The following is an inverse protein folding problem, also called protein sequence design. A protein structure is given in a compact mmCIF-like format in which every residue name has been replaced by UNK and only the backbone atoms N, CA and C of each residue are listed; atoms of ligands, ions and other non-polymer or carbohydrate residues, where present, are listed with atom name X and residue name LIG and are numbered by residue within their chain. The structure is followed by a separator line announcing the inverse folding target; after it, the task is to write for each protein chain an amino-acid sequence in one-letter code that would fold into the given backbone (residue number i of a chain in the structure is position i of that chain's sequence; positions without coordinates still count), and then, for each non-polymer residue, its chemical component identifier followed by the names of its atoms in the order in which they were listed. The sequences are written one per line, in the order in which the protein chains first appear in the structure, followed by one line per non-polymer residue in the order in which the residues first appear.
data_IF_863449869663
#
_entry.id   IF_863449869663
#
_cell.length_a   1.000
_cell.length_b   1.000
_cell.length_c   1.000
_cell.angle_alpha   90.00
_cell.angle_beta   90.00
_cell.angle_gamma   90.00
#
_symmetry.space_group_name_H-M   'P 1'
#
loop_
_entity.id
_entity.type
_entity.pdbx_description
1 polymer ?
#
# COMPACT_ATOMS: atom_id res chain seq x y z
N UNK A 1 -15.84 -3.71 -14.33
CA UNK A 1 -15.52 -2.75 -13.57
C UNK A 1 -16.37 -1.57 -13.53
N UNK A 2 -16.82 -0.62 -14.33
CA UNK A 2 -17.55 0.06 -14.52
C UNK A 2 -19.14 0.17 -13.95
N UNK A 3 -19.54 -1.21 -14.05
CA UNK A 3 -20.89 -1.94 -14.12
C UNK A 3 -20.80 -1.95 -12.05
N UNK A 4 -19.29 -2.74 -12.10
CA UNK A 4 -19.68 -2.67 -10.69
C UNK A 4 -19.46 -1.78 -9.53
N UNK A 5 -18.56 -0.38 -10.48
CA UNK A 5 -18.23 0.79 -9.73
C UNK A 5 -20.13 1.36 -9.41
N UNK A 6 -20.80 1.64 -10.83
CA UNK A 6 -22.16 1.81 -9.77
C UNK A 6 -23.06 0.92 -9.60
N UNK A 7 -22.60 -0.65 -9.03
CA UNK A 7 -23.16 -1.30 -8.18
C UNK A 7 -22.71 -2.37 -7.30
N UNK A 8 -21.78 -1.82 -6.41
CA UNK A 8 -20.43 -2.69 -5.65
C UNK A 8 -21.21 -4.20 -5.18
N UNK A 9 -22.22 -4.01 -4.79
CA UNK A 9 -23.19 -4.82 -3.72
C UNK A 9 -23.36 -5.63 -4.45
N UNK A 10 -24.28 -5.96 -5.82
CA UNK A 10 -25.48 -6.69 -6.39
C UNK A 10 -24.39 -6.70 -7.69
N UNK A 11 -23.77 -6.39 -8.51
CA UNK A 11 -22.62 -6.93 -9.01
C UNK A 11 -21.72 -7.83 -9.02
N UNK A 12 -21.45 -8.71 -9.46
CA UNK A 12 -20.29 -9.55 -9.65
C UNK A 12 -19.16 -8.98 -10.17
N UNK A 13 -17.61 -9.00 -9.52
CA UNK A 13 -16.31 -8.80 -10.08
C UNK A 13 -15.82 -9.60 -10.86
N UNK A 14 -15.78 -9.17 -12.33
CA UNK A 14 -15.24 -10.23 -13.60
C UNK A 14 -13.71 -10.57 -13.37
N UNK A 15 -13.21 -11.59 -13.14
CA UNK A 15 -11.10 -12.08 -13.27
C UNK A 15 -11.05 -11.40 -14.91
N UNK A 16 -11.67 -12.51 -15.74
CA UNK A 16 -11.47 -12.98 -17.30
C UNK A 16 -12.40 -13.58 -17.93
N UNK A 17 -12.45 -13.11 -19.72
CA UNK A 17 -13.09 -14.04 -20.18
C UNK A 17 -12.70 -15.77 -20.24
N UNK A 18 -13.46 -16.34 -20.37
CA UNK A 18 -13.06 -17.92 -20.68
C UNK A 18 -12.94 -18.36 -22.12
N UNK A 19 -11.83 -18.71 -22.41
CA UNK A 19 -11.82 -19.79 -23.96
C UNK A 19 -11.44 -20.53 -24.21
N UNK A 20 -12.41 -21.78 -24.04
CA UNK A 20 -12.10 -23.15 -23.96
C UNK A 20 -12.93 -23.70 -25.05
N UNK A 21 -12.10 -23.93 -26.25
CA UNK A 21 -13.18 -25.01 -27.33
C UNK A 21 -13.60 -26.42 -26.66
N UNK A 22 -13.47 -26.95 -25.32
CA UNK A 22 -13.50 -27.95 -25.30
C UNK A 22 -14.81 -27.65 -24.34
N UNK A 23 -15.49 -26.34 -24.03
CA UNK A 23 -16.56 -26.38 -23.46
C UNK A 23 -18.28 -27.12 -24.21
N UNK A 24 -18.47 -27.56 -23.79
CA UNK A 24 -20.13 -27.87 -24.54
C UNK A 24 -21.07 -26.54 -24.31
N UNK A 25 -21.92 -26.61 -24.57
CA UNK A 25 -23.00 -25.39 -25.10
C UNK A 25 -23.58 -24.91 -23.52
N UNK A 26 -23.92 -26.38 -22.72
CA UNK A 26 -24.45 -26.12 -21.48
C UNK A 26 -23.24 -24.85 -20.43
N UNK A 27 -22.15 -25.83 -20.71
CA UNK A 27 -20.70 -25.14 -19.83
C UNK A 27 -21.10 -23.76 -20.29
N UNK A 28 -21.05 -23.73 -21.63
CA UNK A 28 -21.04 -21.93 -21.71
C UNK A 28 -22.03 -21.11 -21.14
N UNK A 29 -23.37 -21.26 -21.55
CA UNK A 29 -24.60 -21.01 -20.53
C UNK A 29 -24.15 -20.39 -19.09
N UNK A 30 -23.58 -21.91 -18.53
CA UNK A 30 -23.43 -21.76 -16.98
C UNK A 30 -22.45 -20.81 -16.26
N UNK A 31 -21.41 -20.72 -17.42
CA UNK A 31 -20.49 -20.10 -17.01
C UNK A 31 -20.70 -18.46 -17.62
N UNK A 32 -21.41 -18.17 -18.47
CA UNK A 32 -22.07 -16.65 -18.90
C UNK A 32 -23.03 -16.49 -17.48
N UNK A 33 -22.35 -15.49 -16.75
CA UNK A 33 -22.60 -14.78 -16.21
C UNK A 33 -22.69 -13.34 -15.41
N UNK A 34 -22.87 -12.82 -14.77
CA UNK A 34 -22.22 -11.63 -13.70
C UNK A 34 -22.82 -10.42 -15.04
N UNK A 35 -23.91 -10.60 -15.89
CA UNK A 35 -24.20 -9.41 -16.81
C UNK A 35 -23.13 -9.37 -18.00
N UNK A 36 -22.24 -10.58 -18.15
CA UNK A 36 -21.43 -10.70 -19.54
C UNK A 36 -22.20 -11.33 -20.93
N UNK A 37 -21.92 -11.22 -21.78
CA UNK A 37 -22.26 -11.90 -22.88
C UNK A 37 -21.89 -13.15 -23.20
N UNK A 38 -20.78 -13.54 -22.63
CA UNK A 38 -19.90 -14.83 -22.87
C UNK A 38 -19.28 -15.48 -21.72
N UNK A 39 -18.45 -16.61 -21.42
CA UNK A 39 -18.32 -16.96 -19.84
C UNK A 39 -17.14 -16.27 -19.83
N UNK A 40 -17.16 -16.23 -18.24
CA UNK A 40 -16.28 -15.34 -17.41
C UNK A 40 -16.42 -16.26 -16.38
N UNK A 41 -15.27 -16.05 -16.01
CA UNK A 41 -14.23 -15.97 -14.33
C UNK A 41 -15.01 -14.90 -13.15
N UNK A 42 -15.78 -14.84 -11.90
CA UNK A 42 -15.51 -14.21 -11.43
C UNK A 42 -13.85 -14.12 -10.64
N UNK A 43 -13.99 -12.76 -10.14
CA UNK A 43 -12.85 -12.48 -9.07
C UNK A 43 -13.16 -12.82 -8.08
N UNK A 44 -12.26 -13.40 -7.16
CA UNK A 44 -12.25 -13.57 -5.68
C UNK A 44 -11.15 -13.13 -5.18
N UNK A 45 -10.40 -11.87 -6.35
CA UNK A 45 -9.31 -11.14 -5.53
C UNK A 45 -9.06 -10.24 -4.72
N UNK A 46 -10.28 -8.99 -4.36
CA UNK A 46 -10.25 -7.85 -4.04
C UNK A 46 -9.98 -6.56 -5.17
N UNK A 47 -9.40 -6.77 -5.70
CA UNK A 47 -8.46 -5.64 -6.71
C UNK A 47 -9.74 -4.98 -7.39
N UNK A 48 -11.16 -5.47 -7.64
CA UNK A 48 -12.04 -4.10 -7.97
C UNK A 48 -12.30 -3.04 -6.20
N UNK A 49 -12.37 -4.05 -5.29
CA UNK A 49 -12.82 -3.03 -4.16
C UNK A 49 -11.37 -2.24 -3.66
N UNK A 50 -10.20 -2.93 -3.89
CA UNK A 50 -8.95 -2.06 -3.64
C UNK A 50 -9.26 -0.98 -4.97
N UNK A 51 -9.16 -1.07 -5.73
CA UNK A 51 -8.83 0.01 -7.13
C UNK A 51 -9.74 1.01 -6.94
N UNK A 52 -11.57 0.71 -6.51
CA UNK A 52 -12.35 1.26 -6.35
C UNK A 52 -11.57 2.04 -5.06
N UNK A 53 -11.97 1.39 -3.80
CA UNK A 53 -11.30 2.67 -2.40
C UNK A 53 -9.88 3.64 -3.26
N UNK A 54 -9.43 3.56 -3.63
CA UNK A 54 -8.07 4.27 -4.05
C UNK A 54 -8.32 5.63 -5.31
N UNK A 55 -9.66 5.40 -5.44
CA UNK A 55 -9.62 6.74 -6.49
C UNK A 55 -10.02 6.02 -8.27
N UNK A 56 -10.34 4.81 -8.66
CA UNK A 56 -10.79 4.03 -9.91
C UNK A 56 -11.39 4.48 -10.24
N UNK A 57 -11.87 5.04 -11.51
CA UNK A 57 -13.57 4.66 -11.53
C UNK A 57 -14.35 4.02 -13.52
N UNK A 58 -13.05 4.39 -13.93
CA UNK A 58 -13.46 3.92 -14.93
C UNK A 58 -11.94 2.65 -15.41
N UNK A 59 -12.73 2.09 -16.83
CA UNK A 59 -11.50 0.97 -17.74
C UNK A 59 -10.37 1.71 -18.34
N UNK A 60 -10.72 2.88 -18.64
CA UNK A 60 -9.90 3.82 -19.31
C UNK A 60 -8.62 4.17 -18.70
N UNK A 61 -8.76 4.29 -17.03
CA UNK A 61 -8.09 4.25 -15.73
C UNK A 61 -7.06 3.25 -15.36
N UNK A 62 -8.15 2.09 -15.71
CA UNK A 62 -7.02 0.78 -15.30
C UNK A 62 -6.13 0.25 -16.48
N UNK A 63 -6.55 0.33 -17.72
CA UNK A 63 -5.89 0.45 -19.00
C UNK A 63 -4.16 1.26 -18.69
N UNK A 64 -4.31 2.50 -18.62
CA UNK A 64 -3.35 3.10 -18.21
C UNK A 64 -2.28 2.93 -17.12
N UNK A 65 -3.14 2.38 -16.39
CA UNK A 65 -2.24 2.06 -14.70
C UNK A 65 -1.64 0.48 -15.86
N UNK A 66 -2.20 -0.47 -16.08
CA UNK A 66 -1.61 -1.66 -16.65
C UNK A 66 -0.12 -1.00 -17.51
N UNK A 67 -0.73 -0.12 -18.37
CA UNK A 67 0.58 0.39 -19.61
C UNK A 67 1.53 0.76 -18.81
N UNK A 68 1.48 1.51 -17.69
CA UNK A 68 2.78 2.23 -16.67
C UNK A 68 3.14 1.11 -16.23
N UNK A 69 2.62 0.22 -15.54
CA UNK A 69 3.38 -1.25 -15.10
C UNK A 69 4.24 -2.01 -15.49
N UNK A 70 3.55 -2.10 -16.77
CA UNK A 70 4.64 -2.54 -18.02
C UNK A 70 5.89 -1.65 -18.43
N UNK A 71 5.33 -0.67 -18.58
CA UNK A 71 6.35 0.64 -19.01
C UNK A 71 7.85 0.38 -17.27
N UNK A 72 6.84 0.34 -16.00
CA UNK A 72 7.90 0.19 -15.27
C UNK A 72 9.08 -1.29 -15.45
N UNK A 73 8.41 -2.17 -15.62
CA UNK A 73 8.61 -3.67 -15.69
C UNK A 73 9.34 -3.40 -16.57
N UNK A 74 9.62 -3.15 -17.95
CA UNK A 74 10.38 -2.81 -18.50
C UNK A 74 11.64 -1.82 -18.52
N UNK A 75 11.50 -1.10 -17.66
CA UNK A 75 12.56 0.12 -16.67
C UNK A 75 13.28 -0.88 -16.22
N UNK A 76 12.35 -1.86 -14.86
CA UNK A 76 13.15 -2.77 -13.78
C UNK A 76 14.34 -3.76 -14.96
N UNK A 77 13.55 -4.63 -15.57
CA UNK A 77 14.56 -5.43 -16.64
C UNK A 77 15.87 -4.70 -17.00
N UNK A 78 15.73 -3.16 -18.36
CA UNK A 78 16.71 -2.45 -18.51
C UNK A 78 17.94 -2.15 -17.09
N UNK A 79 17.25 -1.90 -16.41
CA UNK A 79 17.93 -1.60 -15.04
C UNK A 79 18.61 -2.95 -14.42
N UNK A 80 18.13 -4.06 -14.57
CA UNK A 80 18.60 -5.19 -14.17
C UNK A 80 20.19 -5.35 -14.67
N UNK A 81 20.22 -5.51 -16.48
CA UNK A 81 20.75 -5.41 -17.50
C UNK A 81 22.33 -4.55 -17.50
N UNK A 82 21.38 -3.34 -17.42
CA UNK A 82 22.56 -2.17 -16.98
C UNK A 82 23.64 -2.89 -15.94
N UNK A 83 22.99 -2.76 -14.53
CA UNK A 83 24.14 -3.27 -13.40
C UNK A 83 24.66 -4.45 -13.79
N UNK A 84 24.38 -5.21 -14.85
CA UNK A 84 25.65 -6.05 -14.93
C UNK A 84 26.66 -5.96 -16.00
N UNK A 85 26.39 -4.67 -16.79
CA UNK A 85 27.71 -4.28 -17.44
C UNK A 85 29.04 -3.69 -16.71
N UNK A 86 30.11 -3.71 -17.72
CA UNK A 86 31.32 -3.70 -16.89
C UNK A 86 31.15 -2.18 -16.25
N UNK A 87 31.18 -1.17 -16.45
CA UNK A 87 31.10 0.48 -16.15
C UNK A 87 29.71 0.41 -14.88
N UNK A 88 28.75 -0.28 -14.64
CA UNK A 88 27.72 -0.27 -14.01
C UNK A 88 27.79 -0.95 -12.79
N UNK A 89 28.23 -1.92 -12.95
CA UNK A 89 28.78 -3.37 -11.51
C UNK A 89 28.93 -2.64 -10.16
N UNK A 90 27.76 -2.38 -9.58
CA UNK A 90 28.34 -2.35 -8.09
C UNK A 90 30.22 -3.26 -7.28
N UNK A 91 31.00 -2.57 -6.85
CA UNK A 91 31.41 -3.56 -5.96
C UNK A 91 31.13 -3.92 -4.66
N UNK A 92 31.65 -5.04 -4.12
CA UNK A 92 31.19 -6.17 -2.88
C UNK A 92 30.81 -4.91 -1.67
N UNK A 93 31.98 -3.67 -1.45
CA UNK A 93 31.35 -2.94 -0.20
C UNK A 93 30.25 -2.00 -0.20
N UNK A 94 29.71 -2.27 -1.67
CA UNK A 94 28.67 -1.32 -1.74
C UNK A 94 27.32 -2.09 -1.15
N UNK A 95 27.19 -3.51 -1.06
CA UNK A 95 26.70 -4.68 -1.13
C UNK A 95 26.63 -4.62 0.34
N UNK A 96 27.52 -4.55 0.82
CA UNK A 96 28.34 -4.54 2.58
C UNK A 96 28.16 -3.04 3.24
N UNK A 97 27.17 -2.34 2.63
CA UNK A 97 26.79 -0.62 3.05
C UNK A 97 25.57 -0.82 3.90
N UNK A 98 25.17 -1.58 5.05
CA UNK A 98 24.04 -1.75 5.94
C UNK A 98 23.44 -0.04 6.00
N UNK A 99 24.29 0.33 6.40
CA UNK A 99 24.14 1.92 7.29
C UNK A 99 23.09 2.61 6.34
N UNK A 100 23.77 2.47 4.91
CA UNK A 100 23.90 3.41 3.83
C UNK A 100 22.02 2.70 3.37
N UNK A 101 22.07 1.61 3.11
CA UNK A 101 21.00 0.38 2.75
C UNK A 101 19.59 1.28 3.93
N UNK A 102 19.77 1.10 4.96
CA UNK A 102 18.78 1.11 5.95
C UNK A 102 18.79 2.76 6.01
N UNK A 103 19.45 3.64 5.77
CA UNK A 103 18.73 4.97 5.77
C UNK A 103 17.76 5.47 4.82
N UNK A 104 18.45 4.83 3.57
CA UNK A 104 17.17 4.73 1.90
C UNK A 104 16.08 3.83 2.35
N UNK A 105 16.02 2.65 2.52
CA UNK A 105 15.33 1.94 2.50
C UNK A 105 14.30 2.75 3.73
N UNK A 106 14.74 2.80 4.74
CA UNK A 106 13.68 3.85 6.12
C UNK A 106 12.91 5.08 5.77
N UNK A 107 14.35 5.91 5.08
CA UNK A 107 13.89 7.16 4.44
C UNK A 107 12.84 7.11 3.17
N UNK A 108 13.64 6.65 2.37
CA UNK A 108 13.31 6.89 0.82
C UNK A 108 12.04 5.83 0.72
N UNK A 109 12.55 4.26 0.65
CA UNK A 109 10.90 3.24 0.31
C UNK A 109 10.48 3.24 1.31
N UNK A 110 10.16 3.48 2.15
CA UNK A 110 8.67 3.56 3.63
C UNK A 110 8.95 4.82 3.65
N UNK A 111 9.31 5.87 3.86
CA UNK A 111 8.92 7.21 4.25
C UNK A 111 8.62 8.17 2.90
N UNK A 112 9.44 7.99 2.16
CA UNK A 112 8.68 9.33 1.16
C UNK A 112 7.64 8.68 0.05
N UNK A 113 7.43 7.25 0.30
CA UNK A 113 6.68 6.38 -0.40
C UNK A 113 5.06 6.35 0.34
N UNK A 114 5.55 6.31 1.52
CA UNK A 114 4.32 6.62 2.22
C UNK A 114 3.85 7.81 2.35
N UNK A 115 4.63 8.88 2.21
CA UNK A 115 4.30 10.16 2.10
C UNK A 115 3.96 10.63 0.83
N UNK A 116 3.99 9.67 -0.25
CA UNK A 116 3.25 9.93 -1.35
C UNK A 116 2.54 9.08 -1.61
N UNK A 117 2.06 8.08 -0.70
CA UNK A 117 0.71 7.61 -0.23
C UNK A 117 -0.18 7.89 -0.41
N UNK A 118 -0.22 9.07 0.95
CA UNK A 118 -1.06 9.83 1.40
C UNK A 118 -1.47 11.03 0.53
N UNK A 119 -0.49 12.01 -0.28
CA UNK A 119 -0.66 12.54 -1.41
C UNK A 119 -1.46 11.88 -2.33
N UNK A 120 -1.64 10.85 -2.77
CA UNK A 120 -2.41 10.13 -3.61
C UNK A 120 -3.84 9.92 -2.69
N UNK A 121 -3.85 9.42 -1.99
CA UNK A 121 -5.10 9.60 -1.02
C UNK A 121 -5.88 11.12 -0.99
N UNK A 122 -5.45 11.68 -0.59
CA UNK A 122 -5.69 12.85 0.03
C UNK A 122 -5.99 14.17 -1.57
N UNK A 123 -5.38 13.60 -2.27
CA UNK A 123 -5.80 14.58 -3.67
C UNK A 123 -6.52 13.90 -5.03
N UNK A 124 -6.67 12.12 -4.52
CA UNK A 124 -7.48 11.34 -5.38
C UNK A 124 -8.46 10.56 -5.01
N UNK A 125 -7.92 9.79 -3.93
CA UNK A 125 -8.90 8.55 -3.32
C UNK A 125 -10.03 9.08 -2.76
N UNK A 126 -9.72 10.31 -1.66
CA UNK A 126 -10.87 11.24 -1.19
C UNK A 126 -11.64 11.95 -2.06
N UNK A 127 -11.14 12.66 -2.74
CA UNK A 127 -12.31 13.36 -3.79
C UNK A 127 -13.27 12.62 -4.63
N UNK A 128 -12.23 11.46 -4.91
CA UNK A 128 -13.50 10.15 -5.89
C UNK A 128 -14.07 9.81 -5.03
N UNK A 129 -14.11 9.44 -4.29
CA UNK A 129 -14.53 8.83 -3.12
C UNK A 129 -16.26 10.03 -2.39
N UNK A 130 -15.88 11.26 -2.96
CA UNK A 130 -16.94 12.19 -2.44
C UNK A 130 -17.53 12.56 -3.99
N UNK A 131 -17.38 11.68 -4.82
CA UNK A 131 -17.91 12.31 -5.96
C UNK A 131 -17.36 13.27 -7.04
N UNK A 132 -16.43 13.72 -6.98
CA UNK A 132 -15.41 14.85 -7.17
C UNK A 132 -14.35 13.92 -8.57
N UNK A 133 -14.40 14.45 -8.98
CA UNK A 133 -13.49 13.53 -10.27
C UNK A 133 -12.05 14.64 -10.61
N UNK A 134 -10.97 13.70 -10.09
CA UNK A 134 -9.11 14.27 -10.09
C UNK A 134 -8.53 13.36 -10.61
N UNK A 135 -7.89 13.97 -11.85
CA UNK A 135 -7.14 12.91 -12.93
C UNK A 135 -6.23 13.71 -13.28
N UNK A 136 -4.58 13.79 -14.14
CA UNK A 136 -3.77 14.05 -14.37
C UNK A 136 -3.95 15.50 -15.18
N UNK A 137 -5.08 15.94 -15.78
CA UNK A 137 -5.96 16.83 -16.53
C UNK A 137 -6.07 17.83 -15.45
N UNK A 138 -6.58 17.79 -14.21
CA UNK A 138 -7.10 18.78 -13.42
C UNK A 138 -6.36 18.57 -11.73
N UNK A 139 -5.70 17.82 -11.75
CA UNK A 139 -4.88 17.97 -10.24
C UNK A 139 -4.42 18.86 -9.63
N UNK A 140 -3.03 19.81 -10.55
CA UNK A 140 -2.64 20.97 -10.65
C UNK A 140 -3.72 21.96 -10.05
N UNK A 141 -4.93 22.13 -10.21
CA UNK A 141 -5.90 23.49 -10.15
C UNK A 141 -7.19 23.03 -9.48
N UNK A 142 -7.28 21.42 -8.93
CA UNK A 142 -8.00 21.15 -7.81
C UNK A 142 -7.44 20.87 -6.65
N UNK A 143 -8.08 21.90 -5.41
CA UNK A 143 -7.67 21.69 -4.13
C UNK A 143 -8.15 20.96 -3.69
N UNK A 144 -7.03 19.38 -3.05
CA UNK A 144 -7.79 18.91 -1.90
C UNK A 144 -8.61 18.96 -0.49
N UNK A 145 -8.17 20.45 -0.16
CA UNK A 145 -8.78 20.97 0.82
C UNK A 145 -9.30 22.96 0.69
N UNK A 146 -10.26 22.97 0.76
CA UNK A 146 -10.92 24.41 0.52
C UNK A 146 -9.76 25.33 1.22
N UNK A 147 -9.62 24.89 2.39
CA UNK A 147 -8.22 26.48 2.97
C UNK A 147 -6.84 26.32 2.20
N UNK A 148 -6.51 25.27 1.31
CA UNK A 148 -5.33 24.60 1.02
C UNK A 148 -4.32 24.60 1.86
N UNK A 149 -3.16 24.99 1.60
CA UNK A 149 -1.96 24.99 2.70
C UNK A 149 -1.97 25.77 3.63
N UNK A 150 -2.33 27.57 3.96
CA UNK A 150 -2.19 28.14 4.99
C UNK A 150 -2.65 27.41 5.63
N UNK A 151 -3.54 26.60 6.23
CA UNK A 151 -3.44 26.03 7.78
C UNK A 151 -2.17 25.29 7.79
N UNK A 152 -1.68 24.46 6.88
CA UNK A 152 -0.13 23.64 6.96
C UNK A 152 1.29 25.17 7.32
N UNK A 153 1.47 26.07 7.15
CA UNK A 153 2.24 26.84 7.11
C UNK A 153 1.84 28.20 8.31
N UNK A 154 0.53 28.01 9.12
CA UNK A 154 0.36 28.86 9.92
C UNK A 154 0.30 27.77 11.26
N UNK A 155 0.40 26.21 11.50
CA UNK A 155 0.81 25.58 12.32
C UNK A 155 -1.04 24.90 12.87
N UNK A 156 -1.88 25.65 12.56
CA UNK A 156 -3.17 25.16 12.46
C UNK A 156 -3.91 23.98 11.44
N UNK A 157 -2.91 22.65 12.05
CA UNK A 157 -3.22 21.85 11.13
C UNK A 157 -4.75 20.35 11.65
N UNK A 158 -5.02 21.04 12.56
CA UNK A 158 -6.86 20.71 13.11
C UNK A 158 -7.70 21.25 11.99
N UNK A 159 -7.28 22.54 11.10
CA UNK A 159 -8.49 22.85 10.21
C UNK A 159 -8.60 21.26 9.26
N UNK A 160 -7.30 20.49 9.31
CA UNK A 160 -7.65 19.31 8.10
C UNK A 160 -8.34 18.09 8.80
N UNK A 161 -9.01 18.09 10.14
CA UNK A 161 -9.74 17.16 10.50
C UNK A 161 -11.11 17.83 10.72
N UNK A 162 -11.65 18.73 10.20
CA UNK A 162 -12.57 19.36 10.72
C UNK A 162 -13.44 18.92 9.22
N UNK A 163 -14.67 18.99 9.79
CA UNK A 163 -15.99 18.14 8.92
C UNK A 163 -15.98 17.08 8.55
N UNK A 164 -15.92 16.37 8.77
CA UNK A 164 -15.55 14.55 8.31
C UNK A 164 -16.56 14.26 7.17
N UNK A 165 -16.73 13.03 6.94
CA UNK A 165 -17.88 12.58 6.38
C UNK A 165 -18.52 12.09 7.08
N UNK A 166 -19.79 12.25 6.74
CA UNK A 166 -20.83 12.30 7.61
C UNK A 166 -21.54 10.75 7.57
N UNK A 167 -22.00 9.92 9.02
CA UNK A 167 -22.17 8.81 8.88
C UNK A 167 -23.22 8.16 8.38
N UNK A 168 -23.90 9.14 7.14
CA UNK A 168 -25.03 9.35 6.36
C UNK A 168 -24.39 8.90 4.82
N UNK A 169 -23.07 9.56 4.83
CA UNK A 169 -22.45 9.57 3.45
C UNK A 169 -22.55 8.14 2.58
N UNK A 170 -22.62 9.20 1.11
CA UNK A 170 -22.38 7.86 -0.26
C UNK A 170 -21.61 7.70 -0.41
N UNK A 171 -20.72 6.45 -0.55
CA UNK A 171 -19.42 6.86 -1.39
C UNK A 171 -19.48 6.37 -2.48
N UNK A 172 -18.80 7.28 -3.02
CA UNK A 172 -18.58 8.04 -4.89
C UNK A 172 -19.72 9.19 -5.00
N UNK A 173 -19.93 9.70 -4.06
CA UNK A 173 -21.25 11.06 -3.82
C UNK A 173 -20.60 11.74 -3.59
N UNK A 174 -20.97 12.46 -3.85
CA UNK A 174 -20.97 14.42 -2.74
C UNK A 174 -22.29 14.18 -1.74
N UNK A 175 -22.88 13.08 -1.50
CA UNK A 175 -23.96 13.11 -0.28
C UNK A 175 -23.79 12.49 0.59
N UNK A 176 -23.67 13.61 1.87
CA UNK A 176 -23.19 13.31 3.07
C UNK A 176 -21.49 13.58 3.00
N UNK A 177 -21.15 14.20 2.44
CA UNK A 177 -19.31 14.38 2.27
C UNK A 177 -18.74 15.66 3.27
N UNK A 178 -18.05 15.60 3.19
CA UNK A 178 -17.27 16.35 4.14
C UNK A 178 -15.92 17.06 3.79
N UNK A 179 -15.24 17.73 4.03
CA UNK A 179 -13.96 18.64 3.08
C UNK A 179 -12.53 18.22 4.01
N UNK A 180 -12.60 17.48 5.52
CA UNK A 180 -11.68 16.63 6.38
C UNK A 180 -10.61 16.21 5.37
N UNK A 181 -9.50 16.04 5.26
CA UNK A 181 -8.71 15.38 4.78
C UNK A 181 -7.32 14.50 5.69
N UNK A 182 -7.82 14.68 7.21
CA UNK A 182 -6.61 13.87 8.08
C UNK A 182 -7.73 14.04 8.82
N UNK A 183 -7.65 12.76 9.41
CA UNK A 183 -8.92 12.68 10.22
C UNK A 183 -8.77 11.55 11.52
N UNK A 184 -8.97 11.24 12.37
CA UNK A 184 -8.75 10.24 13.78
C UNK A 184 -9.95 9.74 14.43
N UNK A 185 -11.15 9.23 13.38
CA UNK A 185 -12.24 8.66 13.99
C UNK A 185 -12.24 7.33 14.13
N UNK A 186 -11.49 6.32 14.00
CA UNK A 186 -11.53 5.19 14.02
C UNK A 186 -12.88 4.40 14.22
N UNK A 187 -12.95 3.15 14.08
CA UNK A 187 -14.38 2.54 13.91
C UNK A 187 -14.04 2.37 12.00
N UNK A 188 -15.43 2.87 11.40
CA UNK A 188 -16.00 1.78 9.79
C UNK A 188 -16.66 3.06 9.45
N UNK A 189 -16.34 3.37 8.52
CA UNK A 189 -17.45 4.03 7.24
C UNK A 189 -18.94 3.27 7.51
N UNK A 190 -20.03 3.76 7.56
CA UNK A 190 -21.30 2.89 8.07
C UNK A 190 -21.91 2.07 6.65
N UNK A 191 -21.59 2.75 5.53
CA UNK A 191 -22.08 1.94 3.98
C UNK A 191 -21.54 1.15 3.54
N UNK A 192 -20.22 1.09 3.47
CA UNK A 192 -19.33 0.54 2.82
C UNK A 192 -18.54 -0.56 4.31
N UNK A 193 -18.59 -0.04 5.58
CA UNK A 193 -17.92 -1.29 6.34
C UNK A 193 -16.92 -1.09 6.18
N UNK A 194 -15.66 -0.10 6.38
CA UNK A 194 -14.67 -0.21 5.93
C UNK A 194 -14.06 0.89 6.36
N UNK A 195 -12.54 0.97 6.87
CA UNK A 195 -11.94 1.52 7.43
C UNK A 195 -12.29 3.47 6.54
N UNK A 196 -12.31 4.38 7.12
CA UNK A 196 -12.33 5.83 6.76
C UNK A 196 -11.09 6.39 6.10
N UNK A 197 -11.44 6.61 4.74
CA UNK A 197 -9.98 6.92 3.94
C UNK A 197 -9.26 8.13 4.63
N UNK A 198 -10.05 9.17 5.33
CA UNK A 198 -9.03 10.12 5.84
C UNK A 198 -7.98 9.31 7.10
N UNK A 199 -8.71 8.34 7.40
CA UNK A 199 -7.66 7.87 8.37
C UNK A 199 -6.75 7.26 8.14
N UNK A 200 -7.05 6.59 6.74
CA UNK A 200 -5.95 5.67 6.19
C UNK A 200 -4.76 6.83 5.62
N UNK A 201 -5.49 8.19 4.71
CA UNK A 201 -4.17 9.28 5.00
C UNK A 201 -3.75 9.67 5.89
N UNK A 202 -4.19 10.02 7.19
CA UNK A 202 -3.17 10.02 8.42
C UNK A 202 -2.17 9.20 8.62
N UNK A 203 -2.54 8.27 9.26
CA UNK A 203 -1.86 6.90 9.17
C UNK A 203 -0.77 6.68 8.48
N UNK A 204 -0.85 6.99 6.86
CA UNK A 204 0.10 6.91 5.98
C UNK A 204 1.24 8.23 5.97
N UNK A 205 0.18 9.48 6.67
CA UNK A 205 1.21 10.76 7.33
C UNK A 205 2.24 10.22 8.15
N UNK A 206 2.08 9.99 9.07
CA UNK A 206 1.97 10.07 10.41
C UNK A 206 3.32 8.99 10.34
N UNK A 207 3.06 7.61 9.96
CA UNK A 207 4.49 6.64 9.46
C UNK A 207 5.22 6.54 8.55
N UNK A 208 5.07 8.08 7.73
CA UNK A 208 5.87 8.27 6.72
C UNK A 208 7.16 9.37 7.62
N UNK A 209 6.63 10.17 8.24
CA UNK A 209 7.79 11.00 9.32
C UNK A 209 8.43 9.89 10.06
N UNK A 210 7.78 9.15 10.98
CA UNK A 210 8.33 8.12 10.99
C UNK A 210 9.57 7.44 10.51
N UNK A 211 9.07 6.91 9.47
CA UNK A 211 10.43 6.18 8.77
C UNK A 211 11.08 7.59 8.05
N UNK A 212 10.86 8.50 7.72
CA UNK A 212 12.01 9.74 7.33
C UNK A 212 12.89 10.11 8.47
N UNK A 213 11.99 9.94 9.42
CA UNK A 213 13.23 10.59 10.64
C UNK A 213 13.87 9.27 11.15
N UNK A 214 13.59 8.33 10.97
CA UNK A 214 14.33 6.85 11.52
C UNK A 214 15.02 6.43 10.09
N UNK A 215 15.51 6.72 9.58
CA UNK A 215 15.91 7.11 7.94
C UNK A 215 17.14 7.60 8.22
N UNK A 216 16.88 9.03 9.05
CA UNK A 216 18.35 9.64 9.28
C UNK A 216 19.00 9.11 10.74
N UNK A 217 19.19 7.98 10.66
CA UNK A 217 19.47 7.51 12.16
C UNK A 217 21.11 6.77 12.08
N UNK A 218 21.87 6.16 10.92
CA UNK A 218 22.57 5.42 10.66
C UNK A 218 23.63 6.34 9.91
N UNK A 219 24.99 6.67 10.32
CA UNK A 219 26.21 6.73 10.10
C UNK A 219 26.39 6.80 8.71
N UNK A 220 26.62 7.65 7.82
CA UNK A 220 26.93 7.42 5.95
C UNK A 220 28.29 8.48 6.05
N UNK A 221 28.53 8.88 4.82
CA UNK A 221 29.95 9.89 4.41
C UNK A 221 29.40 11.14 4.94
N UNK A 222 28.28 11.34 5.27
CA UNK A 222 28.04 12.83 6.36
C UNK A 222 29.03 12.74 7.26
N UNK A 223 29.22 12.14 7.89
CA UNK A 223 30.00 11.95 9.03
C UNK A 223 28.98 12.08 10.89
N UNK A 224 27.75 12.22 10.65
CA UNK A 224 27.12 11.84 11.83
C UNK A 224 26.11 10.72 11.67
N UNK A 225 25.69 10.30 12.76
CA UNK A 225 24.67 9.18 12.91
C UNK A 225 25.41 8.18 13.66
N UNK A 226 24.68 6.87 13.73
CA UNK A 226 25.26 5.66 14.28
C UNK A 226 25.76 4.61 13.63
N UNK A 227 27.04 4.06 14.18
CA UNK A 227 27.39 2.60 13.37
C UNK A 227 26.76 1.29 14.09
N UNK A 228 26.28 0.70 13.30
CA UNK A 228 25.14 -0.92 13.66
C UNK A 228 26.12 -1.69 14.74
N UNK A 229 27.19 -1.63 13.96
CA UNK A 229 28.68 -2.95 15.04
C UNK A 229 28.69 -2.12 16.23
N UNK A 230 28.72 -0.84 16.37
CA UNK A 230 28.66 0.04 17.48
C UNK A 230 27.87 -0.05 18.78
N UNK A 231 26.61 -0.01 18.14
CA UNK A 231 25.34 -0.30 18.96
C UNK A 231 25.41 -1.47 19.13
N UNK A 232 25.63 -2.58 18.84
CA UNK A 232 25.94 -3.98 18.75
C UNK A 232 26.61 -4.43 20.20
N UNK A 233 28.06 -3.68 19.89
CA UNK A 233 28.98 -4.29 20.73
C UNK A 233 28.93 -3.68 22.13
N UNK A 234 28.35 -2.20 22.16
CA UNK A 234 28.18 -1.71 23.10
C UNK A 234 26.66 -2.17 24.04
N UNK A 235 25.93 -3.19 23.98
CA UNK A 235 24.68 -3.47 24.04
C UNK A 235 25.00 -4.41 24.60
N UNK A 236 25.77 -4.51 25.80
CA UNK A 236 26.33 -5.72 27.23
C UNK A 236 24.97 -6.05 28.09
N UNK A 237 24.86 -7.16 28.82
CA UNK A 237 23.77 -6.89 30.18
C UNK A 237 24.16 -6.73 31.04
N UNK A 238 23.55 -6.46 32.24
CA UNK A 238 24.11 -5.40 33.65
C UNK A 238 24.42 -6.58 34.60
N UNK A 239 24.02 -8.14 33.68
CA UNK A 239 24.36 -9.07 34.78
C UNK A 239 25.46 -10.19 33.83
N UNK A 240 26.14 -10.97 34.32
CA UNK A 240 26.43 -12.12 33.39
C UNK A 240 25.78 -13.42 32.75
N UNK A 241 24.84 -13.45 33.19
CA UNK A 241 23.72 -14.58 32.73
C UNK A 241 23.62 -15.02 31.40
N UNK A 242 23.66 -14.13 30.84
CA UNK A 242 22.98 -13.67 29.29
C UNK A 242 24.31 -13.62 28.03
N UNK A 243 25.33 -14.67 28.81
CA UNK A 243 26.62 -14.63 27.35
C UNK A 243 27.75 -13.73 27.12
N UNK A 244 28.36 -13.42 26.18
CA UNK A 244 28.95 -12.56 25.65
C UNK A 244 27.96 -11.29 25.04
N UNK A 245 27.04 -11.07 25.07
CA UNK A 245 26.15 -10.06 24.26
C UNK A 245 26.10 -10.03 22.65
N UNK A 246 25.78 -8.83 22.68
CA UNK A 246 26.05 -8.66 20.72
C UNK A 246 27.42 -8.99 20.40
N UNK A 247 28.33 -9.25 20.50
CA UNK A 247 29.63 -9.32 20.14
C UNK A 247 29.46 -9.84 18.83
N UNK A 248 30.12 -10.01 17.57
CA UNK A 248 29.92 -10.13 16.16
C UNK A 248 29.24 -10.85 15.38
N UNK A 249 27.69 -10.18 15.86
CA UNK A 249 26.50 -10.14 15.50
C UNK A 249 26.36 -9.34 14.20
N UNK A 250 27.08 -7.95 14.30
CA UNK A 250 27.14 -7.42 13.10
C UNK A 250 27.88 -8.51 11.31
N UNK A 251 28.87 -8.72 12.02
CA UNK A 251 29.65 -9.44 11.14
C UNK A 251 28.90 -10.79 10.46
N UNK A 252 28.81 -11.84 11.02
CA UNK A 252 27.62 -12.95 11.38
C UNK A 252 26.58 -12.36 10.31
N UNK A 253 25.94 -11.58 10.23
CA UNK A 253 24.64 -11.25 9.74
C UNK A 253 25.00 -10.37 8.55
N UNK A 254 25.86 -9.72 8.63
CA UNK A 254 26.18 -8.59 7.51
C UNK A 254 27.00 -9.64 6.10
N UNK A 255 27.62 -10.51 6.93
CA UNK A 255 28.25 -11.49 5.68
C UNK A 255 27.95 -12.80 5.47
N UNK A 256 26.72 -13.22 5.92
CA UNK A 256 25.45 -14.18 5.55
C UNK A 256 24.18 -14.12 4.95
N UNK A 257 24.72 -14.27 3.71
CA UNK A 257 23.49 -13.85 3.11
C UNK A 257 22.34 -15.00 3.33
N UNK A 258 22.48 -16.20 4.16
CA UNK A 258 21.55 -17.04 4.36
C UNK A 258 20.79 -16.69 5.64
N UNK A 259 21.76 -15.83 6.84
CA UNK A 259 21.29 -15.40 7.69
C UNK A 259 20.30 -13.82 7.52
N UNK A 260 20.59 -13.19 6.32
CA UNK A 260 19.77 -12.32 6.24
C UNK A 260 18.65 -12.58 5.21
N UNK A 261 18.72 -13.15 4.77
CA UNK A 261 17.59 -13.98 3.92
C UNK A 261 16.60 -15.08 5.16
N UNK A 262 17.10 -15.57 5.96
CA UNK A 262 16.01 -16.10 7.13
C UNK A 262 15.37 -15.13 8.12
N UNK A 263 16.60 -13.93 7.89
CA UNK A 263 15.58 -13.39 8.92
C UNK A 263 14.58 -12.39 8.44
N UNK A 264 15.01 -12.03 6.96
CA UNK A 264 13.96 -11.39 6.28
C UNK A 264 12.50 -12.25 5.80
N UNK A 265 12.60 -13.42 5.75
CA UNK A 265 11.18 -14.20 5.40
C UNK A 265 10.78 -14.59 6.68
N UNK A 266 11.64 -14.58 7.93
CA UNK A 266 10.97 -14.75 9.01
C UNK A 266 9.89 -13.19 9.56
N UNK A 267 10.79 -12.24 9.21
CA UNK A 267 10.01 -10.96 9.38
C UNK A 267 8.47 -10.63 8.10
N UNK A 268 9.22 -10.86 6.97
CA UNK A 268 8.15 -11.09 5.78
C UNK A 268 6.52 -11.93 5.84
N UNK A 269 7.18 -13.83 6.45
CA UNK A 269 6.02 -14.20 7.24
C UNK A 269 5.36 -13.58 7.94
N UNK A 270 5.58 -13.34 9.42
CA UNK A 270 4.82 -12.46 10.60
C UNK A 270 3.87 -11.65 9.89
N UNK A 271 4.86 -10.61 8.87
CA UNK A 271 3.39 -9.32 8.79
C UNK A 271 2.70 -10.25 7.56
N UNK A 272 2.82 -10.88 6.50
CA UNK A 272 2.07 -11.33 6.07
C UNK A 272 1.05 -12.31 6.78
N UNK A 273 0.93 -12.72 7.79
CA UNK A 273 0.14 -13.33 8.57
C UNK A 273 -0.54 -12.16 9.04
N UNK A 274 -0.14 -11.22 9.65
CA UNK A 274 -0.57 -9.96 9.86
C UNK A 274 -1.40 -9.41 9.54
N UNK A 275 -1.41 -9.09 8.08
CA UNK A 275 -1.55 -8.69 7.11
C UNK A 275 -3.10 -9.70 7.36
N UNK A 276 -2.95 -11.07 7.23
CA UNK A 276 -4.45 -11.92 6.75
C UNK A 276 -5.39 -11.40 7.96
N UNK A 277 -4.50 -11.48 9.32
CA UNK A 277 -5.54 -11.19 10.34
C UNK A 277 -5.87 -9.61 10.64
N UNK A 278 -5.39 -8.43 10.22
CA UNK A 278 -5.90 -7.14 9.84
C UNK A 278 -6.83 -7.26 8.74
N UNK A 279 -7.06 -7.46 7.80
CA UNK A 279 -7.94 -7.29 6.80
C UNK A 279 -8.79 -7.79 6.79
N UNK A 280 -9.28 -8.61 7.68
CA UNK A 280 -10.26 -9.79 7.60
C UNK A 280 -11.64 -9.21 8.67
N UNK A 281 -10.48 -8.27 9.93
CA UNK A 281 -11.05 -7.60 11.04
C UNK A 281 -11.29 -6.29 11.14
N UNK A 282 -9.97 -5.64 10.43
CA UNK A 282 -10.11 -3.66 10.14
C UNK A 282 -10.50 -3.98 8.65
N UNK A 283 -11.75 -4.14 7.53
CA UNK A 283 -11.26 -4.19 6.17
C UNK A 283 -11.12 -2.78 5.62
N UNK A 284 -10.42 -2.49 4.64
CA UNK A 284 -9.65 -1.22 4.30
C UNK A 284 -10.04 -1.38 2.78
N UNK A 285 -11.08 -1.84 2.43
CA UNK A 285 -11.35 -1.56 0.93
C UNK A 285 -13.11 -1.24 0.99
N UNK A 286 -13.38 -0.45 0.46
CA UNK A 286 -14.97 -0.17 0.54
C UNK A 286 -15.57 -1.27 -0.01
N UNK A 287 -16.77 -1.48 0.73
CA UNK A 287 -17.82 -3.05 0.19
C UNK A 287 -16.90 -4.27 0.57
N UNK A 288 -15.46 -4.49 0.92
CA UNK A 288 -14.84 -5.68 1.14
C UNK A 288 -15.78 -6.92 2.26
N UNK A 289 -15.96 -6.16 3.38
CA UNK A 289 -17.15 -6.57 3.73
C UNK A 289 -18.04 -7.54 3.73
N UNK A 290 -18.87 -7.28 2.65
CA UNK A 290 -19.77 -7.15 1.90
C UNK A 290 -19.41 -8.67 0.82
N UNK A 291 -18.15 -9.40 0.50
CA UNK A 291 -17.77 -9.68 -0.32
C UNK A 291 -17.26 -11.13 0.17
N UNK A 292 -18.30 -12.02 1.09
CA UNK A 292 -17.48 -13.07 1.87
C UNK A 292 -16.43 -14.03 0.98
N UNK A 293 -16.79 -14.21 -0.28
CA UNK A 293 -15.70 -15.38 -0.66
C UNK A 293 -14.92 -14.34 -0.85
N UNK A 294 -14.49 -13.22 -1.35
CA UNK A 294 -13.08 -12.74 -1.50
C UNK A 294 -12.46 -12.74 -0.70
N UNK A 295 -13.44 -12.59 0.95
CA UNK A 295 -12.48 -12.18 2.20
C UNK A 295 -12.29 -13.31 2.65
N UNK A 296 -12.95 -14.36 2.54
CA UNK A 296 -12.38 -15.71 3.09
C UNK A 296 -11.03 -16.53 1.75
N UNK A 297 -11.29 -15.54 0.86
CA UNK A 297 -10.03 -15.83 -0.31
C UNK A 297 -8.72 -15.01 -0.01
N UNK A 298 -8.63 -14.05 0.14
CA UNK A 298 -7.64 -13.34 0.90
C UNK A 298 -6.48 -13.71 2.21
N UNK A 299 -8.00 -14.22 3.45
CA UNK A 299 -7.43 -14.63 4.44
C UNK A 299 -6.96 -15.65 4.18
N UNK A 300 -7.50 -17.00 3.83
CA UNK A 300 -6.82 -18.08 3.30
C UNK A 300 -5.34 -17.70 2.32
N UNK A 301 -5.63 -17.28 1.45
CA UNK A 301 -4.14 -16.57 0.57
C UNK A 301 -2.82 -16.15 1.26
N UNK A 302 -3.38 -15.39 2.34
CA UNK A 302 -2.19 -14.78 3.01
C UNK A 302 -1.35 -15.67 4.16
N UNK A 303 -2.69 -16.36 4.65
CA UNK A 303 -1.89 -16.99 5.60
C UNK A 303 -1.40 -18.95 5.21
N UNK A 304 -1.74 -19.00 3.59
CA UNK A 304 -1.17 -20.12 3.12
C UNK A 304 0.32 -19.30 2.78
N UNK A 305 0.60 -18.12 2.32
CA UNK A 305 2.01 -17.69 1.88
C UNK A 305 3.51 -17.49 3.17
N UNK A 306 2.44 -17.00 4.64
CA UNK A 306 2.86 -16.50 5.50
C UNK A 306 3.59 -18.04 6.08
#
# INVERSE_FOLDING_TARGET
FEEWVADPIHVRPIAHAIWDPHFGQSAVEAFTRGGATGPVNISTSGVYQWWYTIGLRTKGELYLSSVFLALVSALFLFAGWLHLQPNFKPAVSWFKDAESRLNHHLAGLFGVSSLAWTGHLVHVAIPESRGKHVGWDNFLTELPHPAGLTPFWTGNWAAYAQNPDSASHIFSSSSGSGDAILTFLGGFHPQTQSLWLTDIAHHHLAIAVLFIVAGHMYRTNFGIGHRLQAILEGHVPPSGSLGAGHKGIFETVNNSLHFQLGLALASVGTITSLVAQHIYSLPPYAFLANDFTTQASLYTHHQYIA
#
